data_IF_924402883808
#
_entry.id   IF_924402883808
#
_cell.length_a   1.000
_cell.length_b   1.000
_cell.length_c   1.000
_cell.angle_alpha   90.00
_cell.angle_beta   90.00
_cell.angle_gamma   90.00
#
_symmetry.space_group_name_H-M   'P 1'
#
loop_
_entity.id
_entity.type
_entity.pdbx_description
1 polymer ?
#
# COMPACT_ATOMS: atom_id res chain seq x y z
N UNK A 1 -9.19 -3.26 2.76
CA UNK A 1 -8.06 -2.34 1.50
C UNK A 1 -6.85 -1.81 2.01
N UNK A 2 -5.96 -1.71 1.53
CA UNK A 2 -4.55 -1.21 2.09
C UNK A 2 -4.12 -0.50 1.15
N UNK A 3 -3.64 0.79 1.63
CA UNK A 3 -3.15 1.88 0.77
C UNK A 3 -1.87 1.66 1.10
N UNK A 4 -0.90 1.77 -0.36
CA UNK A 4 0.39 1.04 -0.46
C UNK A 4 1.30 1.64 -1.32
N UNK A 5 2.38 2.41 -0.99
CA UNK A 5 3.36 2.87 -2.12
C UNK A 5 4.45 1.85 -1.46
N UNK A 6 5.09 1.67 -2.67
CA UNK A 6 6.58 0.97 -2.98
C UNK A 6 7.72 1.23 -3.50
N UNK A 7 8.79 1.51 -3.75
CA UNK A 7 9.89 2.13 -4.25
C UNK A 7 11.00 1.84 -4.20
N UNK A 8 11.29 1.14 -5.33
CA UNK A 8 12.86 0.43 -5.37
C UNK A 8 13.77 1.53 -5.92
N UNK A 9 14.74 1.69 -4.94
CA UNK A 9 15.70 3.06 -5.23
C UNK A 9 17.01 2.07 -5.38
N UNK A 10 18.06 2.54 -5.69
CA UNK A 10 19.24 1.73 -5.81
C UNK A 10 19.83 1.06 -5.09
N UNK A 11 19.76 1.02 -3.90
CA UNK A 11 19.97 1.13 -2.17
C UNK A 11 19.23 0.22 -1.25
N UNK A 12 18.06 0.56 -1.21
CA UNK A 12 16.76 0.05 -0.39
C UNK A 12 15.59 -0.03 -1.45
N UNK A 13 14.32 -0.70 -0.84
CA UNK A 13 12.91 -0.51 -1.37
C UNK A 13 12.28 -0.33 -0.56
N UNK A 14 11.55 0.50 -0.49
CA UNK A 14 11.00 1.33 0.48
C UNK A 14 9.25 1.06 0.43
N UNK A 15 8.38 1.21 1.88
CA UNK A 15 7.52 0.50 1.60
C UNK A 15 6.49 1.21 2.67
N UNK A 16 5.31 2.21 2.05
CA UNK A 16 4.83 2.45 2.66
C UNK A 16 3.12 2.47 2.81
N UNK A 17 2.78 2.35 3.93
CA UNK A 17 1.61 1.72 4.16
C UNK A 17 0.75 2.59 5.35
N UNK A 18 -0.91 2.34 5.02
CA UNK A 18 -1.58 2.65 6.08
C UNK A 18 -1.55 1.75 7.40
N UNK A 19 -2.69 1.70 8.07
CA UNK A 19 -3.20 0.89 9.17
C UNK A 19 -4.43 0.69 9.85
N UNK A 20 -5.42 1.52 8.94
CA UNK A 20 -6.55 0.78 9.02
C UNK A 20 -7.31 0.05 8.77
N UNK A 21 -7.82 -0.98 9.64
CA UNK A 21 -8.53 -2.10 8.79
C UNK A 21 -10.22 -1.93 9.33
N UNK A 22 -10.93 -2.14 8.42
CA UNK A 22 -12.64 -1.68 8.51
C UNK A 22 -13.92 -2.63 8.60
N UNK A 23 -14.85 -2.54 8.72
CA UNK A 23 -15.53 -3.52 8.18
C UNK A 23 -16.61 -3.02 6.84
N UNK A 24 -17.57 -3.67 6.88
CA UNK A 24 -18.41 -3.73 5.47
C UNK A 24 -19.14 -2.35 5.73
N UNK A 25 -19.53 -2.13 6.43
CA UNK A 25 -20.39 -0.20 6.85
C UNK A 25 -19.37 0.77 6.67
N UNK A 26 -17.70 0.28 6.64
CA UNK A 26 -16.97 1.73 6.36
C UNK A 26 -16.71 2.23 7.57
N UNK A 27 -16.50 1.71 8.91
CA UNK A 27 -16.07 1.47 9.73
C UNK A 27 -14.83 0.88 10.57
N UNK A 28 -13.97 1.64 10.75
CA UNK A 28 -12.68 1.49 11.10
C UNK A 28 -13.04 0.63 12.77
N UNK A 29 -12.11 -0.26 12.48
CA UNK A 29 -12.66 -1.69 13.46
C UNK A 29 -11.23 -1.68 14.52
N UNK A 30 -9.78 -2.05 13.96
CA UNK A 30 -8.56 -2.17 14.44
C UNK A 30 -7.53 -1.02 13.87
N UNK A 31 -6.68 -0.57 14.40
CA UNK A 31 -5.45 -0.59 13.75
C UNK A 31 -4.19 -1.01 14.20
N UNK A 32 -3.50 -1.94 12.89
CA UNK A 32 -2.44 -2.94 13.08
C UNK A 32 -1.63 -2.59 11.41
N UNK A 33 -0.76 -3.04 12.05
CA UNK A 33 0.32 -3.05 10.61
C UNK A 33 0.12 -3.97 9.97
N UNK A 34 0.02 -3.56 8.28
CA UNK A 34 -0.02 -4.27 7.30
C UNK A 34 0.70 -4.51 6.38
N UNK A 35 2.27 -4.64 7.37
CA UNK A 35 3.35 -4.80 6.52
C UNK A 35 4.27 -5.63 7.66
N UNK A 36 4.40 -6.90 6.98
CA UNK A 36 4.74 -8.15 7.62
C UNK A 36 6.85 -8.22 7.23
N UNK A 37 7.57 -8.48 8.36
CA UNK A 37 8.90 -8.68 7.96
C UNK A 37 9.51 -9.57 8.39
N UNK A 38 10.49 -9.97 7.95
CA UNK A 38 11.74 -11.33 8.74
C UNK A 38 12.33 -10.98 9.49
N UNK A 39 12.83 -10.79 10.78
CA UNK A 39 13.79 -10.64 11.42
C UNK A 39 15.17 -10.98 11.23
N UNK A 40 15.28 -12.59 10.33
CA UNK A 40 16.15 -12.86 9.84
C UNK A 40 16.76 -12.73 8.14
N UNK A 41 15.86 -12.39 7.64
CA UNK A 41 16.00 -12.18 6.26
C UNK A 41 15.47 -10.87 5.76
N UNK A 42 16.79 -10.11 4.52
CA UNK A 42 15.63 -8.94 4.02
C UNK A 42 14.68 -8.87 3.12
N UNK A 43 13.91 -9.01 4.19
CA UNK A 43 11.89 -9.59 3.60
C UNK A 43 11.20 -8.94 4.21
N UNK A 44 10.39 -8.28 3.25
CA UNK A 44 9.32 -7.27 3.65
C UNK A 44 7.97 -7.77 2.81
N UNK A 45 6.64 -7.94 3.19
CA UNK A 45 6.01 -8.18 2.56
C UNK A 45 4.76 -7.21 2.93
N UNK A 46 3.83 -6.80 1.82
CA UNK A 46 1.88 -6.34 2.30
C UNK A 46 0.89 -6.65 1.31
N UNK A 47 0.40 -6.55 1.30
CA UNK A 47 -1.49 -7.14 0.49
C UNK A 47 -2.06 -6.04 0.63
N UNK A 48 -3.17 -6.40 -0.20
CA UNK A 48 -4.21 -5.90 0.02
C UNK A 48 -5.63 -6.91 -0.85
N UNK A 49 -6.97 -6.63 -0.21
CA UNK A 49 -7.96 -7.82 -0.53
C UNK A 49 -8.66 -8.26 0.57
N UNK A 50 -8.91 -9.40 0.98
CA UNK A 50 -9.38 -10.18 2.02
C UNK A 50 -8.10 -10.30 2.91
N UNK A 51 -8.45 -9.27 4.14
CA UNK A 51 -7.57 -9.09 4.98
C UNK A 51 -7.00 -10.24 5.55
N UNK A 52 -8.27 -11.49 5.92
CA UNK A 52 -7.73 -12.54 6.38
C UNK A 52 -6.68 -13.29 5.79
N UNK A 53 -6.91 -13.72 4.66
CA UNK A 53 -6.26 -14.17 3.69
C UNK A 53 -5.18 -13.58 3.57
N UNK A 54 -4.49 -12.31 3.27
CA UNK A 54 -3.50 -11.45 2.77
C UNK A 54 -2.89 -11.29 4.45
N UNK A 55 -3.59 -11.62 5.44
CA UNK A 55 -2.94 -11.85 7.18
C UNK A 55 -2.36 -13.00 6.97
N UNK A 56 -3.23 -14.13 6.78
CA UNK A 56 -2.42 -15.27 7.05
C UNK A 56 -1.67 -15.70 6.10
N UNK A 57 -1.18 -15.28 4.76
CA UNK A 57 -0.57 -15.42 3.34
C UNK A 57 0.98 -14.78 4.31
N UNK A 58 0.76 -13.20 4.88
CA UNK A 58 2.10 -12.44 5.29
C UNK A 58 2.37 -12.82 6.45
N UNK A 59 2.12 -13.48 7.44
CA UNK A 59 2.68 -14.53 9.09
C UNK A 59 3.20 -15.61 7.95
N UNK A 60 2.30 -16.52 6.95
CA UNK A 60 3.48 -17.53 6.62
C UNK A 60 4.47 -17.28 5.87
N UNK A 61 4.37 -16.24 5.14
CA UNK A 61 5.76 -15.87 4.16
C UNK A 61 7.04 -15.25 5.16
N UNK A 62 6.34 -14.87 5.92
CA UNK A 62 7.87 -14.02 7.48
C UNK A 62 8.28 -15.27 8.20
N UNK A 63 7.40 -16.11 8.33
CA UNK A 63 7.66 -17.38 9.11
C UNK A 63 8.39 -17.94 8.17
N UNK A 64 8.47 -18.60 6.94
CA UNK A 64 9.07 -19.53 6.11
C UNK A 64 10.54 -18.54 5.52
N UNK A 65 10.49 -16.85 5.74
CA UNK A 65 11.64 -16.24 5.84
C UNK A 65 12.59 -16.74 7.07
N UNK A 66 12.15 -16.77 8.51
CA UNK A 66 12.97 -16.57 9.79
C UNK A 66 13.56 -18.37 9.63
N UNK A 67 12.65 -19.50 9.17
CA UNK A 67 13.18 -20.20 9.39
C UNK A 67 13.78 -21.10 8.06
N UNK A 68 14.45 -20.61 6.81
CA UNK A 68 14.92 -21.07 5.75
C UNK A 68 16.08 -20.17 6.24
N UNK A 69 17.59 -21.05 5.57
CA UNK A 69 19.04 -20.52 5.80
C UNK A 69 19.36 -19.07 4.69
N UNK A 70 18.96 -19.49 3.29
CA UNK A 70 19.14 -18.40 2.11
C UNK A 70 18.17 -17.50 1.88
N UNK A 71 18.49 -16.66 1.23
CA UNK A 71 17.33 -15.72 0.91
C UNK A 71 16.76 -16.66 -1.07
N UNK A 72 18.00 -17.36 -1.24
CA UNK A 72 18.02 -18.20 -2.53
C UNK A 72 16.34 -19.34 -2.32
N UNK A 73 16.74 -20.27 -0.92
CA UNK A 73 16.01 -21.02 -0.54
C UNK A 73 14.67 -19.99 -0.10
N UNK A 74 14.26 -19.41 0.09
CA UNK A 74 13.23 -18.52 0.40
C UNK A 74 12.69 -18.29 -0.98
N UNK A 75 13.39 -18.10 -1.76
CA UNK A 75 12.65 -17.88 -3.37
C UNK A 75 12.23 -18.97 -4.06
N UNK A 76 12.95 -19.92 -4.23
CA UNK A 76 12.81 -20.79 -4.30
C UNK A 76 11.19 -21.48 -3.86
N UNK A 77 11.46 -21.33 -2.73
CA UNK A 77 9.84 -21.83 -1.95
C UNK A 77 8.85 -20.92 -2.36
N UNK A 78 9.06 -19.34 -2.72
CA UNK A 78 8.34 -18.65 -3.33
C UNK A 78 7.25 -19.23 -4.32
N UNK A 79 7.99 -19.85 -4.72
CA UNK A 79 7.40 -20.29 -6.38
C UNK A 79 6.56 -21.65 -6.43
N UNK A 80 7.10 -22.50 -5.29
CA UNK A 80 6.36 -23.30 -5.14
C UNK A 80 4.80 -23.24 -4.07
N UNK A 81 4.96 -22.27 -3.14
CA UNK A 81 4.09 -21.47 -2.92
C UNK A 81 3.17 -20.73 -3.55
N UNK A 82 3.25 -20.11 -4.36
CA UNK A 82 1.99 -19.66 -6.02
C UNK A 82 1.49 -20.91 -6.23
N UNK A 83 2.02 -21.42 -6.73
CA UNK A 83 1.80 -22.90 -7.36
C UNK A 83 0.64 -23.99 -6.43
N UNK A 84 1.31 -24.12 -5.26
CA UNK A 84 0.24 -24.73 -4.11
C UNK A 84 -1.18 -23.66 -3.60
N UNK A 85 -0.81 -22.34 -3.77
CA UNK A 85 -2.33 -21.55 -3.78
C UNK A 85 -2.99 -21.42 -4.75
N UNK A 86 -2.42 -21.87 -6.22
CA UNK A 86 -3.37 -22.05 -7.84
C UNK A 86 -3.68 -23.52 -7.58
N UNK A 87 -3.30 -24.46 -6.76
CA UNK A 87 -4.52 -25.36 -6.84
C UNK A 87 -5.44 -25.55 -5.68
N UNK A 88 -4.69 -25.02 -4.43
CA UNK A 88 -6.18 -24.89 -3.69
C UNK A 88 -7.11 -23.40 -3.71
N UNK A 89 -7.18 -22.78 -4.36
CA UNK A 89 -7.92 -21.64 -4.79
C UNK A 89 -8.83 -21.96 -6.07
N UNK A 90 -8.44 -23.37 -7.09
CA UNK A 90 -8.95 -23.83 -7.97
C UNK A 90 -10.86 -24.22 -7.15
N UNK A 91 -10.63 -24.66 -6.08
CA UNK A 91 -11.64 -24.99 -5.74
C UNK A 91 -12.78 -24.19 -4.95
N UNK A 92 -12.22 -23.03 -4.60
CA UNK A 92 -13.18 -21.94 -3.84
C UNK A 92 -13.47 -21.19 -4.36
N UNK A 93 -14.83 -20.04 -3.63
CA UNK A 93 -15.06 -18.93 -4.41
C UNK A 93 -13.89 -17.56 -4.75
N UNK A 94 -13.75 -17.75 -5.72
CA UNK A 94 -12.91 -16.49 -6.03
C UNK A 94 -13.23 -15.17 -5.36
N UNK A 95 -13.88 -14.73 -5.28
CA UNK A 95 -14.34 -13.21 -4.33
C UNK A 95 -14.29 -13.46 -2.85
N UNK A 96 -13.48 -15.02 -2.19
CA UNK A 96 -13.55 -14.86 -0.76
C UNK A 96 -11.90 -14.55 -1.05
N UNK A 97 -11.31 -15.48 -1.85
CA UNK A 97 -9.88 -15.38 -2.20
C UNK A 97 -9.57 -14.43 -3.03
N UNK A 98 -9.47 -13.23 -3.22
CA UNK A 98 -9.24 -12.19 -4.02
C UNK A 98 -8.21 -11.18 -2.89
N UNK A 99 -7.03 -11.22 -3.67
CA UNK A 99 -5.83 -10.77 -3.01
C UNK A 99 -4.47 -10.13 -4.00
N UNK A 100 -3.53 -9.24 -3.67
CA UNK A 100 -2.64 -8.89 -4.12
C UNK A 100 -1.57 -9.01 -3.13
N UNK A 101 -0.06 -9.57 -3.21
CA UNK A 101 0.81 -9.34 -1.95
C UNK A 101 1.85 -8.77 -2.75
N UNK A 102 2.42 -7.13 -2.54
CA UNK A 102 3.68 -6.33 -2.83
C UNK A 102 4.72 -7.36 -1.41
N UNK A 103 6.16 -7.78 -2.31
CA UNK A 103 6.89 -8.37 -1.81
C UNK A 103 8.68 -7.64 -1.78
N UNK A 104 9.11 -6.82 -1.25
CA UNK A 104 10.65 -6.12 -1.31
C UNK A 104 11.20 -7.06 -0.69
N UNK A 105 12.76 -7.61 -1.13
CA UNK A 105 13.39 -8.85 -0.91
C UNK A 105 14.51 -8.13 -0.56
N UNK A 106 15.97 -8.73 -0.87
CA UNK A 106 17.43 -8.56 -1.01
C UNK A 106 18.26 -9.93 -0.90
N UNK A 107 18.76 -10.03 -2.26
CA UNK A 107 19.54 -11.02 -2.16
C UNK A 107 20.93 -11.04 -2.41
N UNK A 108 21.85 -11.34 -2.02
CA UNK A 108 22.99 -11.39 -2.07
C UNK A 108 23.63 -11.34 -3.93
N UNK A 109 22.87 -12.55 -4.47
CA UNK A 109 23.11 -13.22 -5.79
C UNK A 109 22.25 -11.90 -7.09
N UNK A 110 20.83 -11.50 -6.73
CA UNK A 110 20.10 -10.74 -7.86
C UNK A 110 20.10 -9.23 -7.09
N UNK A 111 20.33 -9.10 -5.65
CA UNK A 111 20.56 -7.82 -5.04
C UNK A 111 18.85 -7.44 -4.78
N UNK A 112 18.59 -5.77 -5.06
CA UNK A 112 17.32 -5.59 -4.64
C UNK A 112 15.61 -6.54 -5.59
N UNK A 113 14.85 -6.76 -5.21
CA UNK A 113 13.83 -6.78 -5.81
C UNK A 113 12.87 -7.24 -5.12
N UNK A 114 11.62 -6.50 -6.42
CA UNK A 114 10.35 -6.46 -5.94
C UNK A 114 9.93 -6.70 -6.88
N UNK A 115 8.80 -7.89 -5.98
CA UNK A 115 7.75 -8.91 -6.81
C UNK A 115 6.22 -8.79 -6.25
N UNK A 116 5.45 -9.20 -7.03
CA UNK A 116 3.77 -9.04 -6.89
C UNK A 116 3.68 -10.39 -6.87
N UNK A 117 2.21 -10.41 -6.26
CA UNK A 117 1.51 -11.68 -7.05
C UNK A 117 0.20 -11.69 -6.33
N UNK A 118 -0.63 -12.02 -7.20
CA UNK A 118 -2.43 -11.90 -7.24
C UNK A 118 -2.84 -13.15 -7.84
N UNK A 119 -4.38 -13.12 -7.15
CA UNK A 119 -5.11 -14.03 -7.13
C UNK A 119 -6.11 -13.92 -8.69
N UNK A 120 -6.50 -12.84 -9.06
CA UNK A 120 -7.52 -12.42 -10.19
C UNK A 120 -6.43 -12.57 -11.61
N UNK A 121 -7.92 -12.24 -12.56
CA UNK A 121 -7.07 -12.06 -14.02
C UNK A 121 -6.91 -10.34 -14.30
N UNK A 122 -6.04 -10.42 -15.09
CA UNK A 122 -6.50 -8.93 -15.99
C UNK A 122 -5.34 -7.79 -15.15
N UNK A 123 -4.60 -7.79 -14.53
CA UNK A 123 -3.69 -7.24 -15.04
C UNK A 123 -2.39 -7.40 -15.12
N UNK A 124 -2.38 -6.46 -16.04
CA UNK A 124 -0.97 -6.37 -17.30
C UNK A 124 -0.95 -8.06 -18.17
N UNK A 125 -2.20 -8.51 -18.08
CA UNK A 125 -2.11 -9.39 -18.82
C UNK A 125 -1.46 -10.94 -18.90
N UNK A 126 -0.63 -10.84 -17.15
CA UNK A 126 0.03 -11.37 -16.28
C UNK A 126 -0.71 -13.12 -15.24
N UNK A 127 0.04 -14.21 -15.73
CA UNK A 127 -0.27 -15.21 -15.25
C UNK A 127 -0.74 -14.89 -13.28
N UNK A 128 -2.20 -15.13 -13.17
CA UNK A 128 -2.58 -15.10 -11.61
C UNK A 128 -1.37 -16.17 -10.69
N UNK A 129 -1.27 -16.14 -9.33
CA UNK A 129 -0.40 -16.87 -8.52
C UNK A 129 0.97 -17.03 -9.17
N UNK A 130 1.35 -16.10 -9.76
CA UNK A 130 2.90 -16.15 -9.87
C UNK A 130 3.63 -15.04 -9.33
N UNK A 131 4.50 -15.22 -9.08
CA UNK A 131 5.60 -14.07 -8.70
C UNK A 131 6.00 -13.11 -9.71
N UNK A 132 5.53 -12.07 -9.88
CA UNK A 132 6.01 -11.24 -11.36
C UNK A 132 7.35 -10.33 -10.67
N UNK A 133 8.40 -10.34 -11.02
CA UNK A 133 9.42 -8.96 -10.74
C UNK A 133 8.79 -7.72 -11.22
N UNK A 134 9.04 -6.84 -10.77
CA UNK A 134 9.06 -5.42 -11.14
C UNK A 134 10.02 -4.30 -10.91
N UNK A 135 9.88 -3.36 -11.49
CA UNK A 135 11.04 -1.96 -11.37
C UNK A 135 9.88 -0.47 -11.10
N UNK A 136 10.81 -0.13 -10.51
CA UNK A 136 10.14 1.35 -10.40
C UNK A 136 9.16 0.87 -9.07
N UNK A 137 8.00 2.27 -9.07
CA UNK A 137 7.17 2.42 -8.13
C UNK A 137 5.35 0.88 -8.27
N UNK A 138 5.93 0.88 -7.43
CA UNK A 138 4.42 0.20 -7.49
C UNK A 138 2.62 0.70 -5.68
N UNK A 139 2.28 0.61 -6.57
CA UNK A 139 1.09 1.56 -5.52
C UNK A 139 -0.24 0.69 -5.67
N UNK A 140 -1.27 0.96 -4.24
CA UNK A 140 -2.28 0.43 -3.86
C UNK A 140 -3.14 1.54 -3.90
N UNK A 141 -4.17 1.08 -4.26
CA UNK A 141 -5.56 2.34 -4.21
C UNK A 141 -5.39 2.55 -2.65
N UNK A 142 -5.88 3.94 -2.12
CA UNK A 142 -6.79 4.98 -3.37
C UNK A 142 -5.63 5.64 -4.46
N UNK A 143 -6.23 5.75 -5.60
CA UNK A 143 -4.81 6.89 -6.71
C UNK A 143 -4.90 8.03 -5.71
N UNK A 144 -3.13 8.37 -6.18
CA UNK A 144 -2.78 10.07 -5.60
C UNK A 144 -3.14 11.13 -6.62
N UNK A 145 -3.69 12.03 -6.77
CA UNK A 145 -3.68 12.72 -7.03
C UNK A 145 -2.64 13.42 -8.40
N UNK A 146 -2.44 12.83 -9.46
CA UNK A 146 -1.29 13.90 -9.85
C UNK A 146 -1.08 15.28 -10.04
N UNK A 147 -2.17 15.68 -10.24
CA UNK A 147 -2.15 17.18 -9.90
C UNK A 147 -2.04 18.17 -8.31
N UNK A 148 -2.12 16.89 -7.98
CA UNK A 148 -1.95 17.03 -6.59
C UNK A 148 -0.08 17.26 -5.75
N UNK A 149 0.50 16.30 -6.86
CA UNK A 149 1.42 15.90 -6.89
C UNK A 149 2.53 17.30 -7.59
N UNK A 150 2.26 17.60 -8.85
CA UNK A 150 2.89 18.62 -9.69
C UNK A 150 2.59 20.14 -8.62
N UNK A 151 1.13 20.19 -7.86
CA UNK A 151 1.19 21.82 -7.52
C UNK A 151 2.35 21.77 -5.99
N UNK A 152 2.33 20.50 -5.44
CA UNK A 152 3.55 20.01 -4.80
C UNK A 152 5.12 20.50 -5.11
N UNK A 153 5.36 20.55 -6.28
CA UNK A 153 6.85 20.49 -7.17
C UNK A 153 6.89 18.87 -6.87
N UNK A 154 6.57 18.09 -5.85
CA UNK A 154 7.20 16.83 -6.09
C UNK A 154 6.93 15.76 -7.25
N UNK A 155 8.05 15.27 -7.63
CA UNK A 155 8.08 13.95 -8.49
C UNK A 155 8.45 12.76 -8.10
N UNK A 156 7.18 11.73 -7.91
CA UNK A 156 7.41 10.74 -7.38
C UNK A 156 8.40 9.75 -8.15
N UNK A 157 9.49 9.12 -7.93
CA UNK A 157 10.65 9.06 -8.76
C UNK A 157 11.68 7.96 -7.68
N UNK A 158 11.74 7.36 -8.60
CA UNK A 158 13.54 6.26 -8.15
C UNK A 158 15.04 7.23 -7.55
N UNK A 159 14.73 8.07 -7.97
CA UNK A 159 16.14 8.84 -8.10
C UNK A 159 16.84 8.94 -6.30
N UNK A 160 15.64 9.39 -5.71
CA UNK A 160 16.13 9.65 -4.37
C UNK A 160 14.96 9.10 -2.75
N UNK A 161 16.25 8.42 -2.74
CA UNK A 161 15.87 7.48 -1.11
C UNK A 161 15.14 8.20 -0.12
N UNK A 162 15.56 9.69 0.08
CA UNK A 162 15.02 10.18 0.91
C UNK A 162 13.37 10.60 0.42
N UNK A 163 12.65 10.37 -0.52
CA UNK A 163 11.64 10.82 -1.10
C UNK A 163 10.59 10.00 0.13
N UNK A 164 10.03 9.13 0.55
CA UNK A 164 9.14 8.16 1.54
C UNK A 164 9.38 8.85 2.89
N UNK A 165 10.66 8.61 2.99
CA UNK A 165 10.78 9.02 4.15
C UNK A 165 10.61 10.96 5.00
N UNK A 166 10.69 11.90 3.73
CA UNK A 166 10.61 12.86 3.81
C UNK A 166 8.58 13.36 3.61
N UNK A 167 8.12 13.22 2.45
CA UNK A 167 7.08 12.70 1.80
C UNK A 167 6.06 11.60 2.24
N UNK A 168 6.22 10.59 3.11
CA UNK A 168 5.56 9.35 2.27
C UNK A 168 3.95 9.21 3.30
N UNK A 169 4.13 10.21 4.52
CA UNK A 169 3.03 10.32 5.12
C UNK A 169 2.17 11.18 4.54
N UNK A 170 2.64 12.82 3.76
CA UNK A 170 1.64 13.44 3.12
C UNK A 170 0.91 12.90 1.58
N UNK A 171 1.42 11.58 1.31
CA UNK A 171 1.42 11.42 0.22
C UNK A 171 0.00 10.36 0.30
N UNK A 172 0.04 9.31 1.82
CA UNK A 172 -1.13 8.73 2.51
C UNK A 172 -2.06 9.89 2.91
N UNK A 173 -2.11 10.79 3.17
CA UNK A 173 -2.79 12.22 3.67
C UNK A 173 -3.34 12.60 2.16
N UNK A 174 -2.69 12.40 0.55
CA UNK A 174 -3.61 12.73 0.08
C UNK A 174 -4.21 11.24 -0.54
N UNK A 175 -3.75 10.51 -0.21
CA UNK A 175 -4.56 9.15 -0.58
C UNK A 175 -6.37 9.08 0.19
N UNK A 176 -5.94 10.01 1.54
CA UNK A 176 -6.74 9.86 2.58
C UNK A 176 -7.99 10.74 2.31
N UNK A 177 -7.51 11.76 1.78
CA UNK A 177 -8.22 12.78 1.12
C UNK A 177 -9.34 12.20 0.07
N UNK A 178 -8.93 11.34 -0.66
CA UNK A 178 -9.36 10.28 -2.02
C UNK A 178 -10.39 9.97 -1.53
N UNK A 179 -11.82 10.42 -1.36
CA UNK A 179 -12.84 9.84 -1.06
C UNK A 179 -13.24 8.68 -2.07
N UNK A 180 -13.29 7.48 -1.84
CA UNK A 180 -14.11 6.86 -2.60
C UNK A 180 -15.23 6.67 -3.07
N UNK A 181 -15.76 7.63 -4.08
CA UNK A 181 -17.04 7.88 -4.76
C UNK A 181 -17.83 6.07 -4.77
N UNK A 182 -19.23 6.06 -5.14
CA UNK A 182 -20.26 5.58 -6.17
C UNK A 182 -19.62 5.44 -7.34
N UNK A 183 -19.30 3.93 -8.08
CA UNK A 183 -18.99 3.35 -8.82
C UNK A 183 -17.35 3.47 -9.17
N UNK A 184 -16.97 3.15 -8.11
CA UNK A 184 -15.52 2.33 -8.19
C UNK A 184 -15.45 1.35 -8.73
N UNK A 185 -14.85 0.90 -10.10
CA UNK A 185 -15.15 -0.35 -10.60
C UNK A 185 -14.70 -1.65 -10.12
N UNK A 186 -13.89 -1.39 -8.90
CA UNK A 186 -14.01 -2.74 -8.73
C UNK A 186 -14.97 -3.54 -7.70
N UNK A 187 -15.94 -1.98 -7.37
CA UNK A 187 -16.37 -2.74 -5.85
C UNK A 187 -18.38 -1.93 -6.47
N UNK A 188 -19.07 -2.42 -7.40
CA UNK A 188 -19.90 -1.56 -7.56
C UNK A 188 -21.27 -1.82 -6.65
N UNK A 189 -20.81 -2.93 -5.74
CA UNK A 189 -21.76 -3.06 -4.59
C UNK A 189 -21.88 -2.41 -3.50
N UNK A 190 -20.33 -1.41 -3.15
CA UNK A 190 -20.28 -1.00 -2.25
C UNK A 190 -20.75 0.42 -2.27
N UNK A 191 -21.25 0.71 -0.96
CA UNK A 191 -22.02 2.19 -0.91
C UNK A 191 -20.82 2.76 -0.38
N UNK A 192 -21.04 4.26 -0.82
CA UNK A 192 -20.15 5.31 -0.93
C UNK A 192 -19.13 5.20 0.37
N UNK A 193 -17.45 4.82 -0.26
CA UNK A 193 -16.87 4.69 1.19
C UNK A 193 -16.37 5.03 2.19
N UNK A 194 -16.32 6.22 1.51
CA UNK A 194 -16.17 7.53 2.60
C UNK A 194 -13.86 7.40 1.94
N UNK A 195 -13.40 7.59 3.07
CA UNK A 195 -12.18 7.71 3.09
C UNK A 195 -11.76 6.45 3.76
N UNK A 196 -10.49 5.63 3.53
CA UNK A 196 -10.17 4.26 3.69
C UNK A 196 -9.17 4.03 4.69
N UNK A 197 -8.17 5.26 4.22
CA UNK A 197 -6.63 5.44 5.06
C UNK A 197 -6.88 5.82 6.25
N UNK A 198 -5.98 5.25 7.18
CA UNK A 198 -5.85 5.52 8.49
C UNK A 198 -5.03 5.01 9.28
N UNK A 199 -5.35 5.28 10.89
CA UNK A 199 -4.17 4.68 11.80
C UNK A 199 -2.86 5.74 11.81
N UNK A 200 -2.20 4.75 10.88
CA UNK A 200 -0.84 5.52 11.17
C UNK A 200 -0.20 4.93 9.70
N UNK A 201 0.50 5.98 9.00
CA UNK A 201 1.47 5.64 8.14
C UNK A 201 3.09 5.20 8.90
N UNK A 202 3.45 3.95 8.09
CA UNK A 202 4.38 3.06 8.57
C UNK A 202 5.15 3.17 7.45
N UNK A 203 6.62 3.45 7.12
CA UNK A 203 7.22 3.02 6.38
C UNK A 203 8.33 2.26 6.97
N UNK A 204 8.37 0.71 6.08
CA UNK A 204 9.35 -0.23 6.36
C UNK A 204 10.71 0.08 4.66
N UNK A 205 11.37 -0.05 5.55
CA UNK A 205 12.88 -0.17 4.26
C UNK A 205 13.65 -1.45 4.26
N UNK A 206 13.67 -1.99 3.40
CA UNK A 206 14.55 -3.10 2.96
C UNK A 206 16.01 -2.94 2.11
N UNK A 207 16.80 -3.38 2.44
CA UNK A 207 18.64 -3.61 2.50
C UNK A 207 19.21 -4.65 2.29
N UNK A 208 20.66 -3.99 2.02
CA UNK A 208 21.53 -5.41 2.01
C UNK A 208 21.67 -5.74 3.25
N UNK A 209 21.24 -4.80 4.19
CA UNK A 209 21.43 -4.51 6.17
C UNK A 209 20.27 -5.42 6.83
N UNK A 210 18.93 -5.91 5.81
CA UNK A 210 17.59 -6.33 6.70
C UNK A 210 16.81 -5.43 6.54
N UNK A 211 15.91 -5.39 7.27
CA UNK A 211 14.66 -4.68 7.53
C UNK A 211 14.68 -4.21 8.72
N UNK A 212 14.62 -2.79 8.03
CA UNK A 212 13.80 -1.69 9.75
C UNK A 212 12.66 -0.95 9.25
N UNK A 213 11.58 -0.67 10.40
CA UNK A 213 10.29 -0.02 10.07
C UNK A 213 10.50 0.84 11.07
N UNK A 214 9.78 2.47 10.64
CA UNK A 214 9.12 3.55 11.63
C UNK A 214 7.84 3.78 11.32
N UNK A 215 7.13 4.27 11.87
CA UNK A 215 5.83 5.17 12.08
C UNK A 215 6.13 6.51 11.60
N UNK A 216 6.12 7.40 10.42
CA UNK A 216 6.15 8.53 9.92
C UNK A 216 5.03 9.86 10.61
N UNK A 217 3.52 9.18 10.98
CA UNK A 217 2.49 9.81 11.19
C UNK A 217 1.72 8.99 11.70
N UNK A 218 0.74 9.35 12.52
CA UNK A 218 -0.79 8.71 13.33
C UNK A 218 -1.81 9.81 13.36
N UNK A 219 -2.49 9.04 12.96
CA UNK A 219 -3.94 10.10 12.72
C UNK A 219 -4.75 9.33 14.14
N UNK A 220 -5.12 10.07 14.89
CA UNK A 220 -6.07 9.59 15.88
C UNK A 220 -7.80 9.33 15.73
N UNK A 221 -7.80 8.37 15.14
CA UNK A 221 -8.96 7.74 13.70
C UNK A 221 -9.93 7.06 14.99
N UNK A 222 -10.95 7.47 15.84
CA UNK A 222 -11.50 6.87 16.63
C UNK A 222 -12.14 5.57 15.57
N UNK A 223 -12.37 4.19 16.80
CA UNK A 223 -12.80 3.01 16.35
C UNK A 223 -14.44 3.18 16.59
N UNK A 224 -15.15 2.14 15.41
CA UNK A 224 -16.40 2.05 15.05
C UNK A 224 -16.77 3.20 14.77
N UNK A 225 -16.17 4.37 14.06
CA UNK A 225 -16.56 5.54 13.43
C UNK A 225 -16.09 5.48 11.61
N UNK A 226 -16.54 6.27 10.91
CA UNK A 226 -15.89 6.36 9.17
C UNK A 226 -14.85 7.32 9.44
N UNK A 227 -14.17 6.98 9.08
CA UNK A 227 -12.34 8.03 9.01
C UNK A 227 -13.21 9.26 8.05
N UNK A 228 -12.81 10.18 9.19
CA UNK A 228 -12.67 11.71 8.52
C UNK A 228 -11.48 12.22 8.05
N UNK A 229 -10.94 12.79 6.89
CA UNK A 229 -9.45 13.24 7.05
C UNK A 229 -9.72 14.72 6.94
N UNK A 230 -11.34 15.34 7.39
CA UNK A 230 -10.99 16.87 7.77
C UNK A 230 -10.82 17.27 9.01
N UNK A 231 -11.42 15.41 10.05
CA UNK A 231 -11.68 16.15 11.39
C UNK A 231 -10.06 16.81 12.20
N UNK A 232 -10.68 18.01 12.18
CA UNK A 232 -9.30 18.79 13.46
C UNK A 232 -9.00 17.86 14.74
N UNK A 233 -7.80 17.50 14.46
CA UNK A 233 -6.88 16.64 15.43
C UNK A 233 -6.01 16.91 15.95
N UNK A 234 -6.11 18.24 15.45
CA UNK A 234 -4.83 19.64 15.99
C UNK A 234 -3.43 19.35 15.65
N UNK A 235 -3.25 18.10 14.77
CA UNK A 235 -2.29 17.89 14.02
C UNK A 235 -1.68 17.62 12.55
N UNK A 236 -2.85 17.79 12.05
CA UNK A 236 -2.89 17.99 10.45
C UNK A 236 -3.33 19.53 9.86
N UNK A 237 -1.71 20.03 9.27
CA UNK A 237 -2.08 20.80 8.42
C UNK A 237 -3.14 20.81 7.45
N UNK A 238 -4.54 21.41 7.66
CA UNK A 238 -5.71 21.57 6.24
C UNK A 238 -5.43 21.73 5.09
N UNK A 239 -4.97 20.73 4.11
CA UNK A 239 -4.50 20.85 2.54
C UNK A 239 -6.19 21.58 2.61
N UNK A 240 -6.40 22.83 2.06
CA UNK A 240 -7.73 23.63 2.36
C UNK A 240 -8.84 22.71 1.85
N UNK A 241 -9.99 22.40 2.42
CA UNK A 241 -11.29 22.09 1.96
C UNK A 241 -11.53 22.01 0.33
N UNK A 242 -12.55 21.43 -0.11
CA UNK A 242 -12.51 20.96 -1.90
C UNK A 242 -13.21 22.62 -2.16
N UNK A 243 -14.17 23.37 -1.22
CA UNK A 243 -14.65 24.47 -1.50
C UNK A 243 -12.92 25.61 -1.40
N UNK A 244 -12.75 25.31 -0.79
CA UNK A 244 -11.22 26.65 -0.84
C UNK A 244 -10.67 25.89 -1.84
N UNK A 245 -10.23 24.69 -2.39
CA UNK A 245 -9.81 24.28 -3.31
C UNK A 245 -10.40 25.01 -4.55
N UNK A 246 -11.89 24.83 -4.55
CA UNK A 246 -12.71 25.45 -5.36
C UNK A 246 -13.06 27.02 -5.96
N UNK A 247 -12.53 27.35 -4.68
CA UNK A 247 -12.30 28.80 -4.29
C UNK A 247 -11.38 29.38 -4.90
N UNK A 248 -10.48 29.14 -4.73
CA UNK A 248 -8.47 29.20 -4.94
C UNK A 248 -9.06 28.61 -6.89
N UNK A 249 -9.38 27.83 -6.95
CA UNK A 249 -9.13 27.76 -8.91
C UNK A 249 -9.73 28.64 -9.46
N UNK A 250 -11.37 29.37 -8.62
CA UNK A 250 -12.21 30.31 -9.27
C UNK A 250 -11.63 31.65 -9.78
N UNK A 251 -10.45 32.22 -8.33
CA UNK A 251 -9.36 32.93 -8.34
C UNK A 251 -8.61 33.23 -9.11
N UNK A 252 -8.06 32.18 -8.98
CA UNK A 252 -6.84 31.92 -10.41
C UNK A 252 -7.53 32.21 -11.72
N UNK A 253 -8.76 31.71 -11.91
CA UNK A 253 -9.45 31.59 -13.02
C UNK A 253 -9.68 33.42 -13.51
N UNK A 254 -10.25 33.93 -12.54
CA UNK A 254 -10.39 35.39 -12.71
C UNK A 254 -9.17 36.25 -12.94
N UNK A 255 -8.02 35.80 -12.53
CA UNK A 255 -6.99 36.46 -12.70
C UNK A 255 -6.19 36.63 -13.98
N UNK A 256 -6.38 35.40 -14.73
CA UNK A 256 -5.86 35.24 -16.28
C UNK A 256 -6.83 36.16 -17.57
N UNK A 257 -7.68 36.27 -16.65
CA UNK A 257 -8.87 36.93 -17.83
C UNK A 257 -8.58 38.61 -17.72
N UNK A 258 -7.59 39.11 -16.72
CA UNK A 258 -7.26 40.95 -16.96
C UNK A 258 -6.26 41.00 -17.29
#
# INVERSE_FOLDING_TARGET
MTAVIMIKYSDCIQIVTDAAAYSKDNKLRKVMDKCWYSERLPVALTGRGNSHVVEMLGKAVVTMADNVETMDDFIAWLDVMAEGLKQHCQTLDEKEWNFDLFLATYSESEGLQQRVLWSYDGIYDEPRYRWHRREGILKGAPDIDPLALHQKGWKLGIEDPQFLPTHGADLLDMMRQNVFGKGSMLHKEWADFGAVVGGHCRLTTVSAAGVRSKILRSWADPLDETIDPYRDMGNVEAIGNRRERRAKKANAKRRMVV
#
